data_IF_018317247359
#
_entry.id   IF_018317247359
#
_cell.length_a   1.000
_cell.length_b   1.000
_cell.length_c   1.000
_cell.angle_alpha   90.00
_cell.angle_beta   90.00
_cell.angle_gamma   90.00
#
_symmetry.space_group_name_H-M   'P 1'
#
loop_
_entity.id
_entity.type
_entity.pdbx_description
1 polymer ?
#
# COMPACT_ATOMS: atom_id res chain seq x y z
N UNK A 1 -25.70 3.52 4.08
CA UNK A 1 -25.49 3.15 3.67
C UNK A 1 -25.42 3.13 3.53
N UNK A 2 -25.01 3.39 3.23
CA UNK A 2 -25.28 2.61 3.13
C UNK A 2 -24.92 2.57 3.02
N UNK A 3 -25.11 2.57 3.15
CA UNK A 3 -24.84 1.97 3.81
C UNK A 3 -24.10 1.29 4.00
N UNK A 4 -24.03 1.41 3.08
CA UNK A 4 -23.76 1.22 3.78
C UNK A 4 -24.16 0.97 3.62
N UNK A 5 -24.33 1.25 3.09
CA UNK A 5 -25.00 0.31 3.59
C UNK A 5 -24.99 0.71 2.65
N UNK A 6 -25.40 1.48 2.82
CA UNK A 6 -25.98 1.06 2.34
C UNK A 6 -25.52 0.71 1.28
N UNK A 7 -24.85 0.42 0.93
CA UNK A 7 -24.42 -0.89 0.19
C UNK A 7 -24.52 -2.00 -0.01
N UNK A 8 -24.83 -2.57 1.26
CA UNK A 8 -25.19 -4.39 1.79
C UNK A 8 -26.30 -4.55 1.14
N UNK A 9 -27.00 -3.52 0.73
CA UNK A 9 -28.57 -4.02 0.18
C UNK A 9 -28.10 -4.36 -1.26
N UNK A 10 -26.88 -4.13 -1.89
CA UNK A 10 -26.88 -4.21 -2.90
C UNK A 10 -25.95 -5.82 -3.38
N UNK A 11 -26.28 -6.41 -2.32
CA UNK A 11 -25.05 -7.60 -2.04
C UNK A 11 -25.69 -8.57 -2.66
N UNK A 12 -25.79 -9.62 -3.55
CA UNK A 12 -26.77 -10.93 -3.83
C UNK A 12 -26.47 -11.33 -2.63
N UNK A 13 -27.96 -12.52 -2.56
CA UNK A 13 -27.79 -13.33 -1.15
C UNK A 13 -26.91 -14.26 -1.57
N UNK A 14 -25.97 -14.51 -0.44
CA UNK A 14 -24.91 -15.38 -0.31
C UNK A 14 -23.60 -15.13 -0.54
N UNK A 15 -23.35 -13.95 -0.97
CA UNK A 15 -22.01 -13.12 -1.97
C UNK A 15 -21.62 -12.43 -0.38
N UNK A 16 -20.07 -12.47 -0.22
CA UNK A 16 -19.71 -11.89 0.70
C UNK A 16 -18.75 -10.87 0.25
N UNK A 17 -19.32 -9.76 0.49
CA UNK A 17 -17.95 -8.34 -0.01
C UNK A 17 -16.79 -8.87 -0.66
N UNK A 18 -16.09 -8.23 -1.19
CA UNK A 18 -14.93 -8.65 -1.10
C UNK A 18 -13.92 -7.28 -0.29
N UNK A 19 -12.92 -7.86 0.05
CA UNK A 19 -12.36 -6.68 0.71
C UNK A 19 -11.60 -5.67 0.14
N UNK A 20 -11.06 -4.75 0.81
CA UNK A 20 -10.26 -4.10 -0.14
C UNK A 20 -8.65 -4.20 0.06
N UNK A 21 -8.41 -4.11 -1.31
CA UNK A 21 -6.96 -4.52 -1.55
C UNK A 21 -5.80 -3.43 -1.00
N UNK A 22 -4.91 -4.36 -0.15
CA UNK A 22 -3.72 -3.29 0.28
C UNK A 22 -2.29 -3.43 -0.04
N UNK A 23 -1.43 -2.96 -0.69
CA UNK A 23 0.48 -3.70 -0.90
C UNK A 23 0.85 -2.76 -0.08
N UNK A 24 1.76 -3.90 0.78
CA UNK A 24 2.71 -3.83 1.41
C UNK A 24 4.03 -3.87 1.05
N UNK A 25 4.87 -3.21 0.98
CA UNK A 25 6.40 -2.87 0.75
C UNK A 25 7.40 -2.96 1.89
N UNK A 26 7.60 -4.16 2.09
CA UNK A 26 8.64 -4.14 3.56
C UNK A 26 9.65 -5.80 3.19
N UNK A 27 10.90 -5.19 3.64
CA UNK A 27 12.13 -5.93 3.20
C UNK A 27 11.95 -6.94 4.20
N UNK A 28 11.66 -6.78 5.04
CA UNK A 28 12.13 -7.81 6.65
C UNK A 28 11.08 -8.76 6.79
N UNK A 29 11.19 -10.08 6.74
CA UNK A 29 10.26 -11.13 6.81
C UNK A 29 9.25 -10.95 7.60
N UNK A 30 9.89 -11.13 8.95
CA UNK A 30 9.05 -10.77 10.32
C UNK A 30 7.96 -9.80 10.71
N UNK A 31 8.35 -8.21 9.58
CA UNK A 31 7.73 -7.43 10.13
C UNK A 31 6.75 -7.41 9.10
N UNK A 32 6.59 -8.27 7.78
CA UNK A 32 5.87 -8.42 6.69
C UNK A 32 4.71 -9.05 7.30
N UNK A 33 5.40 -10.36 8.60
CA UNK A 33 4.42 -11.39 9.10
C UNK A 33 3.45 -10.06 9.69
N UNK A 34 3.99 -9.64 9.98
CA UNK A 34 3.19 -9.13 11.37
C UNK A 34 2.24 -8.12 10.64
N UNK A 35 2.82 -7.23 10.00
CA UNK A 35 2.05 -6.39 9.27
C UNK A 35 0.45 -7.34 8.73
N UNK A 36 1.18 -8.21 8.03
CA UNK A 36 0.08 -9.08 7.05
C UNK A 36 -0.99 -9.51 7.83
N UNK A 37 -0.63 -10.29 8.72
CA UNK A 37 -1.94 -10.99 9.87
C UNK A 37 -2.27 -10.18 10.97
N UNK A 38 -1.81 -8.51 10.65
CA UNK A 38 -2.56 -7.53 11.26
C UNK A 38 -3.44 -7.35 10.76
N UNK A 39 -3.38 -7.03 9.14
CA UNK A 39 -4.20 -6.36 8.09
C UNK A 39 -5.27 -7.84 7.50
N UNK A 40 -4.93 -8.83 7.85
CA UNK A 40 -5.40 -9.76 6.59
C UNK A 40 -7.27 -10.10 7.19
N UNK A 41 -7.51 -9.46 8.56
CA UNK A 41 -9.10 -9.85 8.70
C UNK A 41 -9.57 -9.08 7.97
N UNK A 42 -9.13 -7.72 7.90
CA UNK A 42 -10.03 -6.63 7.06
C UNK A 42 -9.44 -6.23 5.22
N UNK A 43 -8.75 -6.63 5.18
CA UNK A 43 -7.95 -6.56 3.85
C UNK A 43 -7.34 -7.89 3.15
N UNK A 44 -7.33 -7.50 2.16
CA UNK A 44 -6.97 -8.35 0.79
C UNK A 44 -5.03 -8.09 0.94
N UNK A 45 -4.19 -8.75 1.33
CA UNK A 45 -2.81 -8.04 1.40
C UNK A 45 -1.99 -8.76 0.57
N UNK A 46 -1.59 -7.75 -0.22
CA UNK A 46 -0.75 -7.90 -1.65
C UNK A 46 1.28 -8.26 -0.51
N UNK A 47 1.99 -9.07 -0.52
CA UNK A 47 3.06 -8.28 0.12
C UNK A 47 4.28 -8.38 -1.48
N UNK A 48 4.89 -7.19 -1.12
CA UNK A 48 6.14 -7.24 -1.52
C UNK A 48 7.58 -7.24 -0.91
N UNK A 49 8.92 -7.44 -1.06
CA UNK A 49 9.87 -7.55 -0.48
C UNK A 49 10.67 -6.71 -0.50
N UNK A 50 10.59 -5.79 -1.76
CA UNK A 50 11.34 -4.28 -2.01
C UNK A 50 10.81 -3.62 -2.93
N UNK A 51 11.04 -2.22 -2.95
CA UNK A 51 10.38 -1.60 -4.32
C UNK A 51 10.17 -2.18 -5.70
N UNK A 52 10.99 -2.64 -5.85
CA UNK A 52 10.88 -3.46 -7.47
C UNK A 52 9.64 -4.49 -7.71
N UNK A 53 9.50 -5.12 -6.94
CA UNK A 53 8.89 -5.86 -6.55
C UNK A 53 7.10 -5.17 -6.41
N UNK A 54 7.43 -4.12 -5.11
CA UNK A 54 6.38 -3.36 -5.05
C UNK A 54 5.67 -2.75 -6.43
N UNK A 55 6.67 -2.03 -7.34
CA UNK A 55 5.67 -1.42 -8.03
C UNK A 55 5.19 -2.64 -9.67
N UNK A 56 6.32 -3.66 -9.57
CA UNK A 56 5.53 -4.54 -10.11
C UNK A 56 3.87 -5.01 -9.62
N UNK A 57 3.86 -4.83 -8.71
CA UNK A 57 2.40 -5.44 -8.28
C UNK A 57 1.68 -4.73 -8.13
N UNK A 58 2.36 -2.88 -7.84
CA UNK A 58 1.05 -1.71 -8.02
C UNK A 58 0.96 -1.93 -9.75
N UNK A 59 1.88 -2.15 -10.71
CA UNK A 59 1.32 -2.13 -12.17
C UNK A 59 0.72 -3.02 -12.59
N UNK A 60 0.01 -4.24 -11.35
CA UNK A 60 -0.54 -4.63 -12.54
C UNK A 60 -1.80 -5.05 -11.66
N UNK A 61 -1.98 -4.15 -10.61
CA UNK A 61 -2.79 -4.21 -9.52
C UNK A 61 -3.75 -2.89 -9.14
N UNK A 62 -3.34 -2.20 -9.63
CA UNK A 62 -3.09 -0.49 -9.06
C UNK A 62 -4.86 -0.23 -9.29
N UNK A 63 -6.18 -0.64 -10.13
CA UNK A 63 -7.18 -0.66 -10.18
C UNK A 63 -8.05 -1.74 -8.97
N UNK A 64 -7.71 -2.13 -8.85
CA UNK A 64 -7.59 -2.65 -7.25
C UNK A 64 -7.29 -2.39 -5.75
N UNK A 65 -5.99 -1.62 -5.77
CA UNK A 65 -5.59 -1.18 -4.44
C UNK A 65 -6.35 0.16 -4.09
N UNK A 66 -6.30 0.00 -2.57
CA UNK A 66 -6.28 1.08 -2.12
C UNK A 66 -5.55 1.63 -1.32
N UNK A 67 -4.55 1.46 -1.04
CA UNK A 67 -3.50 1.84 -0.68
C UNK A 67 -2.14 1.47 -0.50
N UNK A 68 -1.07 1.87 -0.61
CA UNK A 68 0.37 1.15 -0.25
C UNK A 68 1.04 1.34 0.73
N UNK A 69 1.11 0.76 1.82
CA UNK A 69 2.06 0.49 2.75
C UNK A 69 3.21 0.64 2.47
N UNK A 70 4.25 1.70 2.56
CA UNK A 70 5.60 1.28 2.39
C UNK A 70 6.72 1.84 3.10
N UNK A 71 7.40 0.81 3.69
CA UNK A 71 8.38 1.09 4.46
C UNK A 71 9.51 1.66 3.47
N UNK A 72 10.79 2.95 4.16
CA UNK A 72 11.58 3.77 3.54
C UNK A 72 12.79 3.37 3.68
N UNK A 73 13.16 2.18 4.24
CA UNK A 73 14.16 2.05 4.39
C UNK A 73 14.72 0.64 4.27
N UNK A 74 14.84 0.30 2.82
CA UNK A 74 15.07 -0.96 1.96
C UNK A 74 15.94 -1.11 1.45
N UNK A 75 16.82 -2.18 1.36
CA UNK A 75 18.10 -1.96 0.40
C UNK A 75 18.24 -2.26 -1.04
N UNK A 76 17.17 -2.84 -1.79
CA UNK A 76 16.83 -2.95 -3.01
C UNK A 76 15.43 -2.06 -3.79
N UNK A 77 15.79 -0.97 -4.26
CA UNK A 77 14.62 0.05 -4.85
C UNK A 77 14.39 0.74 -3.50
N UNK A 78 14.64 1.08 -2.76
CA UNK A 78 14.11 1.91 -1.59
C UNK A 78 12.74 3.05 -1.68
N UNK A 79 12.24 3.38 -0.77
CA UNK A 79 11.35 3.81 -0.31
C UNK A 79 11.21 5.02 -1.11
N UNK A 80 12.35 5.90 -1.45
CA UNK A 80 12.08 6.93 -2.03
C UNK A 80 12.26 6.68 -3.59
N UNK A 81 13.18 5.85 -3.88
CA UNK A 81 13.33 5.61 -5.56
C UNK A 81 11.78 5.00 -6.19
N UNK A 82 11.09 4.47 -5.22
CA UNK A 82 9.45 3.25 -5.60
C UNK A 82 8.81 4.96 -5.24
N UNK A 83 9.06 5.99 -4.74
CA UNK A 83 8.08 6.84 -5.04
C UNK A 83 8.34 7.92 -6.40
N UNK A 84 9.51 7.97 -6.14
CA UNK A 84 10.30 8.83 -7.45
C UNK A 84 9.44 8.11 -9.30
N UNK A 85 9.41 6.62 -9.29
CA UNK A 85 9.02 5.73 -10.05
C UNK A 85 7.14 5.90 -9.92
N UNK A 86 7.07 5.52 -9.13
CA UNK A 86 5.24 5.61 -8.90
C UNK A 86 5.17 7.29 -9.37
N UNK A 87 5.00 8.32 -8.99
CA UNK A 87 4.99 9.60 -9.13
C UNK A 87 5.25 9.92 -11.10
N UNK A 88 5.56 9.07 -11.62
CA UNK A 88 6.17 9.54 -13.39
C UNK A 88 5.19 8.74 -14.00
N UNK A 89 4.15 7.80 -13.24
CA UNK A 89 3.37 7.13 -13.95
C UNK A 89 1.81 8.07 -13.58
N UNK A 90 1.19 8.43 -14.34
CA UNK A 90 -0.10 8.87 -13.85
C UNK A 90 -1.42 8.16 -13.27
N UNK A 91 -0.98 6.78 -13.63
CA UNK A 91 -2.62 6.10 -13.10
C UNK A 91 -1.83 5.58 -11.80
N UNK A 92 -0.46 5.12 -11.70
CA UNK A 92 -0.07 4.44 -10.40
C UNK A 92 0.16 5.88 -9.29
N UNK A 93 0.35 7.19 -9.43
CA UNK A 93 0.33 7.93 -8.36
C UNK A 93 -1.07 8.42 -7.97
N UNK A 94 -2.40 7.98 -8.42
CA UNK A 94 -3.15 7.85 -7.96
C UNK A 94 -3.70 7.22 -6.50
N UNK A 95 -2.96 5.87 -6.65
CA UNK A 95 -2.92 5.17 -5.30
C UNK A 95 -2.41 5.87 -3.97
N UNK A 96 -2.75 6.19 -2.52
CA UNK A 96 -2.12 6.68 -1.43
C UNK A 96 -1.39 5.63 -1.26
N UNK A 97 0.30 6.42 -0.74
CA UNK A 97 0.95 5.49 -0.11
C UNK A 97 1.36 6.56 1.16
N UNK A 98 1.33 5.31 1.90
CA UNK A 98 0.99 5.52 3.61
C UNK A 98 2.80 5.24 3.92
N UNK A 99 3.90 5.95 4.58
CA UNK A 99 5.19 5.78 4.78
C UNK A 99 5.10 5.15 5.83
N UNK A 100 6.00 3.98 5.99
CA UNK A 100 6.28 3.46 7.66
C UNK A 100 7.84 4.35 7.21
N UNK A 101 8.18 4.20 8.66
CA UNK A 101 9.59 4.32 8.90
C UNK A 101 9.89 4.63 10.00
N UNK A 102 11.16 3.53 10.39
CA UNK A 102 11.32 3.64 11.71
C UNK A 102 12.28 4.26 12.50
N UNK A 103 12.46 5.09 11.50
CA UNK A 103 13.51 6.37 11.97
C UNK A 103 13.00 7.28 11.98
N UNK A 104 12.93 7.92 13.08
CA UNK A 104 12.40 9.53 13.87
C UNK A 104 13.14 10.81 12.89
N UNK A 105 13.75 10.62 11.76
CA UNK A 105 14.06 11.56 10.91
C UNK A 105 13.37 12.54 10.20
N UNK A 106 13.60 13.61 10.68
CA UNK A 106 12.36 14.49 9.84
C UNK A 106 12.42 14.76 8.59
N UNK A 107 13.90 14.11 8.02
CA UNK A 107 14.35 14.70 6.95
C UNK A 107 13.81 13.78 5.80
N UNK A 108 14.11 12.63 6.43
CA UNK A 108 12.88 11.47 5.47
C UNK A 108 11.73 11.78 5.10
N UNK A 109 11.32 12.37 6.39
CA UNK A 109 9.50 12.43 6.30
C UNK A 109 9.12 13.67 5.33
N UNK A 110 10.18 14.42 5.43
CA UNK A 110 9.98 15.46 4.66
C UNK A 110 9.90 15.38 3.13
N UNK A 111 11.17 14.61 2.78
CA UNK A 111 11.51 14.01 1.84
C UNK A 111 10.24 13.10 1.04
N UNK A 112 9.71 12.09 1.83
CA UNK A 112 8.49 11.65 1.41
C UNK A 112 7.52 12.00 1.01
N UNK A 113 7.09 13.30 1.68
CA UNK A 113 5.89 14.03 1.98
C UNK A 113 6.17 14.95 0.44
N UNK A 114 7.44 15.28 0.38
CA UNK A 114 7.73 15.74 -1.49
C UNK A 114 7.40 15.30 -2.46
N UNK A 115 7.77 13.64 -2.69
CA UNK A 115 7.54 12.79 -2.93
C UNK A 115 6.27 12.49 -3.33
N UNK A 116 5.15 12.66 -2.49
CA UNK A 116 3.94 12.44 -3.00
C UNK A 116 3.31 11.30 -1.77
N UNK A 117 3.98 11.06 -0.88
CA UNK A 117 3.36 10.19 0.23
C UNK A 117 2.43 11.13 0.97
N UNK A 118 1.58 10.19 1.56
CA UNK A 118 0.34 11.02 2.68
C UNK A 118 0.53 10.31 3.71
N UNK A 119 1.71 10.85 4.51
CA UNK A 119 1.76 10.48 6.06
C UNK A 119 2.25 8.80 6.19
#
# INVERSE_FOLDING_TARGET
MRKDSDNAKLLEPGKIPSKRKVLVIEDNELNRDILSSFLEEKFDVFLAENGEEGLELLSEHYRELSVVLLDICMPVCDGFEFLRRRNTDKFLSTIPVIVMTGSNSKDAELQCLDLGAVD
#
